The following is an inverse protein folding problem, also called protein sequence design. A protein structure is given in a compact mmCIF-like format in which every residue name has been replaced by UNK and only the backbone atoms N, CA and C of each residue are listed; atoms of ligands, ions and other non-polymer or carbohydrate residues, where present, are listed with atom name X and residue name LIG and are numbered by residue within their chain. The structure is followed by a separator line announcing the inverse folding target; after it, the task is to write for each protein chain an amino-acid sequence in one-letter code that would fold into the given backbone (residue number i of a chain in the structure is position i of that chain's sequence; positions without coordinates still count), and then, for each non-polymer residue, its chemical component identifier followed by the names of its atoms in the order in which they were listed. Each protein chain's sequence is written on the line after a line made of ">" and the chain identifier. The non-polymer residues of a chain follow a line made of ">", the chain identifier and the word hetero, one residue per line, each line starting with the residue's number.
data_IF_738074233069
#
_entry.id   IF_738074233069
#
_cell.length_a   1.000
_cell.length_b   1.000
_cell.length_c   1.000
_cell.angle_alpha   90.00
_cell.angle_beta   90.00
_cell.angle_gamma   90.00
#
_symmetry.space_group_name_H-M   'P 1'
#
loop_
_entity.id
_entity.type
_entity.pdbx_description
1 polymer ?
#
# COMPACT_ATOMS: atom_id res chain seq x y z
N UNK A 1 16.89 22.42 -10.62
CA UNK A 1 15.62 21.45 -9.44
C UNK A 1 16.29 21.22 -8.21
N UNK A 2 15.51 21.94 -7.04
CA UNK A 2 15.67 21.50 -5.59
C UNK A 2 15.54 20.42 -5.38
N UNK A 3 16.81 19.22 -4.72
CA UNK A 3 16.95 18.20 -4.35
C UNK A 3 15.66 18.29 -2.93
N UNK A 4 14.32 17.26 -2.79
CA UNK A 4 13.04 17.36 -2.07
C UNK A 4 13.77 16.81 -0.84
N UNK A 5 13.87 16.91 -0.11
CA UNK A 5 14.29 16.82 1.46
C UNK A 5 13.08 15.54 2.16
N UNK A 6 13.17 14.44 1.65
CA UNK A 6 12.53 13.80 2.32
C UNK A 6 12.14 13.45 3.80
N UNK A 7 13.66 13.24 4.62
CA UNK A 7 13.05 13.12 5.55
C UNK A 7 12.56 14.55 6.47
N UNK A 8 12.63 16.09 5.71
CA UNK A 8 11.98 17.12 6.49
C UNK A 8 10.41 16.79 5.98
N UNK A 9 10.03 16.35 4.75
CA UNK A 9 8.79 16.26 4.11
C UNK A 9 7.82 15.10 5.48
N UNK A 10 8.58 13.82 5.70
CA UNK A 10 8.00 12.73 6.84
C UNK A 10 7.82 13.77 8.06
N UNK A 11 8.93 14.21 8.89
CA UNK A 11 9.18 15.20 10.04
C UNK A 11 8.05 15.79 9.96
N UNK A 12 7.75 16.62 8.95
CA UNK A 12 6.32 17.79 8.79
C UNK A 12 5.32 17.21 9.27
N UNK A 13 4.99 15.85 8.44
CA UNK A 13 3.63 15.59 8.36
C UNK A 13 3.58 15.24 9.87
N UNK A 14 4.48 14.59 10.47
CA UNK A 14 4.28 13.92 12.07
C UNK A 14 4.29 15.47 12.74
N UNK A 15 4.85 16.21 12.55
CA UNK A 15 4.69 17.17 13.48
C UNK A 15 3.35 17.86 13.54
N UNK A 16 3.01 17.94 11.83
CA UNK A 16 1.33 18.43 11.75
C UNK A 16 0.39 17.64 12.75
N UNK A 17 0.73 16.11 12.89
CA UNK A 17 -0.41 14.99 13.47
C UNK A 17 -0.29 15.41 15.36
N UNK A 18 1.14 15.69 15.53
CA UNK A 18 1.78 15.71 16.83
C UNK A 18 0.85 16.98 17.58
N UNK A 19 0.85 18.23 16.78
CA UNK A 19 0.06 19.78 17.13
C UNK A 19 -1.58 19.68 16.87
N UNK A 20 -2.35 18.25 16.41
CA UNK A 20 -3.30 18.15 16.29
C UNK A 20 -4.46 18.13 17.21
N UNK A 21 -5.13 19.46 18.09
CA UNK A 21 -5.82 19.08 19.40
C UNK A 21 -6.80 18.06 18.96
N UNK A 22 -7.63 17.06 19.76
CA UNK A 22 -8.63 15.98 19.19
C UNK A 22 -10.05 17.11 20.04
N UNK A 23 -9.67 17.64 20.68
CA UNK A 23 -10.76 18.03 21.24
C UNK A 23 -11.68 19.85 20.55
N UNK A 24 -10.13 20.47 20.10
CA UNK A 24 -10.69 21.22 19.08
C UNK A 24 -10.91 21.12 17.78
N UNK A 25 -10.28 20.12 16.77
CA UNK A 25 -10.37 19.77 16.10
C UNK A 25 -11.59 17.75 16.15
N UNK A 26 -12.22 18.40 16.45
CA UNK A 26 -12.87 17.39 16.82
C UNK A 26 -13.29 15.89 15.82
N UNK A 27 -13.58 16.41 14.55
CA UNK A 27 -13.41 15.33 13.08
C UNK A 27 -12.85 15.31 12.18
N UNK A 28 -13.00 14.64 11.48
CA UNK A 28 -11.57 14.07 10.09
C UNK A 28 -11.42 15.44 9.57
N UNK A 29 -12.48 16.22 8.77
CA UNK A 29 -12.33 17.11 8.24
C UNK A 29 -11.82 18.22 8.55
N UNK A 30 -11.78 18.98 10.20
CA UNK A 30 -11.19 19.84 11.01
C UNK A 30 -9.77 19.31 11.13
N UNK A 31 -9.31 18.18 11.38
CA UNK A 31 -8.21 17.60 11.71
C UNK A 31 -7.23 18.02 10.71
N UNK A 32 -7.89 17.07 8.82
CA UNK A 32 -7.11 17.48 8.41
C UNK A 32 -6.60 18.63 7.55
N UNK A 33 -7.71 19.78 7.41
CA UNK A 33 -7.66 21.22 7.16
C UNK A 33 -6.47 21.72 7.71
N UNK A 34 -7.16 21.64 9.48
CA UNK A 34 -5.37 22.07 9.80
C UNK A 34 -3.96 21.44 10.04
N UNK A 35 -4.00 20.34 9.83
CA UNK A 35 -2.82 19.94 8.70
C UNK A 35 -2.25 20.48 8.28
N UNK A 36 -3.20 20.65 6.86
CA UNK A 36 -2.57 21.17 5.80
C UNK A 36 -1.85 22.40 6.23
N UNK A 37 -2.52 23.55 7.20
CA UNK A 37 -2.79 24.90 7.73
C UNK A 37 -1.22 25.28 8.15
N UNK A 38 -0.74 23.89 8.78
CA UNK A 38 0.46 23.60 9.92
C UNK A 38 1.59 23.95 8.15
N UNK A 39 1.46 22.60 7.82
CA UNK A 39 2.54 22.64 6.76
C UNK A 39 2.55 23.90 5.39
N UNK A 40 1.31 24.16 5.45
CA UNK A 40 1.73 25.68 4.89
C UNK A 40 2.18 27.08 4.96
N UNK A 41 2.05 26.80 6.41
CA UNK A 41 2.71 28.67 7.38
C UNK A 41 3.93 27.71 7.84
N UNK A 42 4.68 26.98 7.39
CA UNK A 42 5.31 26.13 7.68
C UNK A 42 6.75 27.12 6.70
N UNK A 43 7.99 27.78 7.41
CA UNK A 43 8.93 28.38 6.77
C UNK A 43 10.26 27.13 6.83
N UNK A 44 10.21 26.30 6.90
CA UNK A 44 11.30 25.84 6.70
C UNK A 44 10.86 24.95 4.94
N UNK A 45 9.97 24.52 5.03
CA UNK A 45 9.39 23.43 3.74
C UNK A 45 9.45 24.86 2.20
N UNK A 46 10.12 24.53 1.04
CA UNK A 46 9.81 25.16 0.16
C UNK A 46 8.57 25.09 -0.52
N UNK A 47 8.44 25.76 -1.35
CA UNK A 47 7.13 25.53 -2.40
C UNK A 47 6.89 24.03 -2.83
N UNK A 48 7.94 23.51 -3.59
CA UNK A 48 7.60 22.21 -4.10
C UNK A 48 7.76 21.09 -2.46
N UNK A 49 8.75 21.37 -1.62
CA UNK A 49 8.13 20.67 -0.46
C UNK A 49 7.12 20.13 -0.05
N UNK A 50 6.38 21.76 0.28
CA UNK A 50 4.83 21.53 0.77
C UNK A 50 3.68 21.10 -0.65
N UNK A 51 4.09 21.46 -1.35
CA UNK A 51 2.91 20.53 -2.18
C UNK A 51 3.14 18.95 -2.23
N UNK A 52 4.68 18.69 -2.25
CA UNK A 52 4.74 16.87 -1.51
C UNK A 52 4.43 16.04 -0.74
N UNK A 53 4.46 17.49 0.47
CA UNK A 53 4.15 16.73 2.13
C UNK A 53 2.33 17.32 2.01
N UNK A 54 1.86 17.91 1.26
CA UNK A 54 0.16 18.34 1.41
C UNK A 54 -0.24 16.84 0.67
N UNK A 55 0.25 16.48 -0.83
CA UNK A 55 0.40 15.17 -1.13
C UNK A 55 0.04 14.04 -0.63
N UNK A 56 1.46 13.72 0.59
CA UNK A 56 1.38 12.83 1.46
C UNK A 56 0.04 12.89 2.59
N UNK A 57 -0.22 13.95 2.89
CA UNK A 57 -0.89 14.38 3.68
C UNK A 57 -2.72 13.90 3.31
N UNK A 58 -2.64 14.17 2.22
CA UNK A 58 -3.92 14.12 1.60
C UNK A 58 -4.07 12.26 0.91
N UNK A 59 -3.57 11.63 0.76
CA UNK A 59 -3.06 10.62 0.58
C UNK A 59 -3.27 9.42 1.78
N UNK A 60 -2.90 10.11 2.49
CA UNK A 60 -3.44 9.22 4.14
C UNK A 60 -4.79 10.05 4.34
N UNK A 61 -5.11 10.59 4.31
CA UNK A 61 -6.71 11.28 4.66
C UNK A 61 -7.72 10.24 3.83
N UNK A 62 -7.30 10.15 2.38
CA UNK A 62 -8.67 9.34 1.98
C UNK A 62 -8.52 8.02 1.92
N UNK A 63 -6.94 7.39 2.24
CA UNK A 63 -7.35 5.82 2.95
C UNK A 63 -8.11 5.78 4.29
N UNK A 64 -8.24 7.13 5.10
CA UNK A 64 -8.57 6.80 6.41
C UNK A 64 -10.21 6.92 6.64
N UNK A 65 -10.14 7.81 5.22
CA UNK A 65 -12.10 8.20 5.07
C UNK A 65 -12.61 6.70 4.40
N UNK A 66 -12.19 6.37 3.47
CA UNK A 66 -12.21 5.35 2.89
C UNK A 66 -12.90 4.09 4.06
N UNK A 67 -11.61 3.71 5.07
CA UNK A 67 -11.53 2.83 5.87
C UNK A 67 -12.60 3.12 6.98
N UNK A 68 -12.63 4.06 7.59
CA UNK A 68 -13.70 4.30 8.40
C UNK A 68 -14.63 4.89 8.07
N UNK A 69 -15.24 4.58 6.80
CA UNK A 69 -16.51 5.16 5.61
C UNK A 69 -16.82 6.53 6.22
N UNK A 70 -15.88 7.53 6.70
CA UNK A 70 -15.92 8.89 7.47
C UNK A 70 -15.94 10.11 6.44
N UNK A 71 -16.72 11.03 6.64
CA UNK A 71 -16.45 12.69 6.21
C UNK A 71 -17.07 12.70 4.68
N UNK A 72 -17.15 13.40 4.12
CA UNK A 72 -18.13 13.90 3.11
C UNK A 72 -17.76 13.18 2.16
N UNK A 73 -18.63 12.45 0.95
CA UNK A 73 -18.90 11.85 -0.05
C UNK A 73 -18.48 12.80 -1.52
N UNK A 74 -18.31 12.96 -1.92
CA UNK A 74 -18.57 13.15 -3.92
C UNK A 74 -18.93 12.38 -4.67
N UNK A 75 -19.55 12.60 -5.78
CA UNK A 75 -20.28 12.00 -6.65
C UNK A 75 -18.59 11.63 -7.92
N UNK A 76 -18.70 10.72 -8.00
CA UNK A 76 -17.39 10.60 -9.39
C UNK A 76 -18.15 11.18 -10.52
N UNK A 77 -16.74 11.66 -10.95
CA UNK A 77 -17.06 12.47 -12.36
C UNK A 77 -17.37 10.90 -13.78
N UNK A 78 -16.50 10.02 -13.41
CA UNK A 78 -16.31 9.07 -14.07
C UNK A 78 -17.59 7.60 -14.15
N UNK A 79 -17.90 7.09 -12.81
CA UNK A 79 -18.21 6.10 -12.34
C UNK A 79 -19.88 6.56 -11.98
N UNK A 80 -19.74 7.68 -11.70
CA UNK A 80 -21.19 8.05 -10.91
C UNK A 80 -21.58 7.79 -9.43
N UNK A 81 -20.47 6.97 -9.19
CA UNK A 81 -20.34 6.44 -7.47
C UNK A 81 -20.55 7.71 -6.42
N UNK A 82 -20.96 7.41 -5.61
CA UNK A 82 -20.50 8.26 -4.45
C UNK A 82 -18.86 8.17 -3.23
N UNK A 83 -17.72 8.41 -3.93
CA UNK A 83 -16.59 7.81 -3.03
C UNK A 83 -16.19 8.61 -2.56
N UNK A 84 -15.39 8.19 -1.38
CA UNK A 84 -14.75 9.12 -0.35
C UNK A 84 -12.93 9.62 -0.46
N UNK A 85 -12.65 9.19 -1.38
CA UNK A 85 -11.63 9.82 -1.38
C UNK A 85 -11.61 10.82 -2.43
N UNK A 86 -10.78 11.98 -2.28
CA UNK A 86 -10.47 13.39 -2.80
C UNK A 86 -9.65 13.21 -3.93
N UNK A 87 -8.36 12.09 -3.88
CA UNK A 87 -7.28 12.48 -4.67
C UNK A 87 -8.08 11.34 -6.21
N UNK A 88 -8.35 10.50 -5.66
CA UNK A 88 -8.72 9.56 -6.69
C UNK A 88 -10.27 8.57 -6.53
N UNK A 89 -11.02 7.82 -7.35
CA UNK A 89 -12.08 7.04 -7.12
C UNK A 89 -11.61 5.78 -6.43
N UNK A 90 -12.32 5.35 -5.91
CA UNK A 90 -11.54 4.07 -4.89
C UNK A 90 -12.54 2.83 -5.74
N UNK A 91 -13.54 3.12 -6.55
CA UNK A 91 -14.90 2.29 -7.24
C UNK A 91 -14.19 2.38 -9.23
N UNK A 92 -13.69 3.30 -9.19
CA UNK A 92 -13.13 3.61 -10.72
C UNK A 92 -11.28 2.78 -10.79
N UNK A 93 -11.00 2.25 -9.65
CA UNK A 93 -9.30 1.99 -9.33
C UNK A 93 -9.92 0.26 -9.27
N UNK A 94 -10.94 -0.03 -8.42
CA UNK A 94 -11.58 -1.50 -8.03
C UNK A 94 -12.29 -2.00 -9.46
N UNK A 95 -13.35 -1.06 -10.53
CA UNK A 95 -13.49 -1.50 -11.98
C UNK A 95 -12.48 -1.54 -13.30
N UNK A 96 -11.19 -0.74 -12.65
CA UNK A 96 -9.82 -1.20 -13.74
C UNK A 96 -9.51 -2.74 -13.14
N UNK A 97 -9.43 -2.74 -11.75
CA UNK A 97 -8.54 -3.81 -11.23
C UNK A 97 -9.48 -5.61 -11.90
N UNK A 98 -10.53 -5.07 -11.82
CA UNK A 98 -11.73 -6.07 -12.11
C UNK A 98 -11.66 -6.45 -13.65
N UNK A 99 -11.48 -5.87 -14.20
CA UNK A 99 -11.22 -5.15 -16.00
C UNK A 99 -10.14 -6.47 -16.93
N UNK A 100 -9.26 -6.79 -15.70
CA UNK A 100 -7.84 -7.42 -15.70
C UNK A 100 -8.12 -8.29 -14.95
N UNK A 101 -9.03 -9.14 -14.50
CA UNK A 101 -8.98 -10.58 -13.67
C UNK A 101 -8.49 -11.58 -14.46
N UNK A 102 -8.88 -11.19 -15.94
CA UNK A 102 -8.68 -12.51 -16.85
C UNK A 102 -7.30 -12.53 -17.29
N UNK A 103 -6.46 -11.33 -17.15
CA UNK A 103 -5.52 -10.91 -17.57
C UNK A 103 -4.02 -12.17 -16.73
N UNK A 104 -4.01 -11.83 -15.71
CA UNK A 104 -3.06 -12.78 -14.87
C UNK A 104 -3.80 -14.11 -14.05
N UNK A 105 -3.01 -15.14 -14.36
CA UNK A 105 -3.33 -16.40 -12.55
C UNK A 105 -2.04 -16.88 -12.10
N UNK A 106 -2.39 -17.29 -11.24
CA UNK A 106 -1.61 -18.18 -10.12
C UNK A 106 -1.16 -19.43 -10.94
N UNK A 107 -2.06 -20.18 -11.71
CA UNK A 107 -2.44 -21.66 -11.20
C UNK A 107 -3.23 -21.81 -10.16
N UNK A 108 -3.40 -21.31 -9.00
CA UNK A 108 -3.78 -21.38 -7.73
C UNK A 108 -5.51 -21.01 -7.49
N UNK A 109 -6.54 -21.52 -7.89
CA UNK A 109 -8.14 -20.69 -8.04
C UNK A 109 -8.00 -20.14 -6.33
N UNK A 110 -7.94 -20.81 -5.48
CA UNK A 110 -7.99 -20.38 -3.97
C UNK A 110 -6.88 -19.45 -3.46
N UNK A 111 -5.80 -18.54 -4.50
CA UNK A 111 -4.63 -17.51 -4.28
C UNK A 111 -5.27 -16.65 -5.28
N UNK A 112 -5.84 -16.87 -6.41
CA UNK A 112 -6.49 -16.27 -7.42
C UNK A 112 -7.74 -15.82 -6.34
N UNK A 113 -8.48 -15.73 -6.25
CA UNK A 113 -9.98 -15.28 -5.75
C UNK A 113 -9.33 -14.68 -4.46
N UNK A 114 -8.31 -15.13 -3.91
CA UNK A 114 -7.88 -14.35 -2.43
C UNK A 114 -7.41 -13.31 -3.06
N UNK A 115 -6.51 -12.67 -4.05
CA UNK A 115 -6.04 -11.74 -4.44
C UNK A 115 -6.91 -10.80 -5.66
N UNK A 116 -8.10 -11.53 -6.02
CA UNK A 116 -9.01 -10.43 -6.57
C UNK A 116 -9.99 -10.22 -5.53
N UNK A 117 -10.59 -10.54 -4.54
CA UNK A 117 -10.81 -10.47 -3.07
C UNK A 117 -10.48 -8.60 -2.43
N UNK A 118 -8.94 -9.11 -2.11
CA UNK A 118 -7.99 -7.90 -1.61
C UNK A 118 -8.02 -6.75 -2.70
N UNK A 119 -8.08 -7.21 -4.26
CA UNK A 119 -8.01 -6.36 -5.05
C UNK A 119 -9.59 -5.39 -5.14
N UNK A 120 -10.57 -5.89 -5.17
CA UNK A 120 -12.09 -5.26 -5.17
C UNK A 120 -12.02 -4.57 -3.55
N UNK A 121 -11.20 -4.91 -2.31
CA UNK A 121 -11.21 -3.73 -1.26
C UNK A 121 -10.55 -3.24 -1.44
N UNK A 122 -9.54 -2.82 -2.34
CA UNK A 122 -8.35 -1.95 -2.51
C UNK A 122 -9.04 -0.45 -2.07
N UNK A 123 -7.90 0.10 -1.11
CA UNK A 123 -8.33 1.30 -0.85
C UNK A 123 -7.92 2.15 -1.59
N UNK A 124 -6.26 2.22 -1.56
CA UNK A 124 -5.24 2.90 -2.41
C UNK A 124 -4.77 2.55 -3.69
N UNK A 125 -4.35 3.29 -4.58
CA UNK A 125 -3.48 2.34 -5.97
C UNK A 125 -2.32 2.01 -5.31
N UNK A 126 -1.17 2.38 -4.76
CA UNK A 126 0.00 1.52 -3.75
C UNK A 126 -0.23 0.54 -2.81
N UNK A 127 -1.28 0.12 -2.49
CA UNK A 127 -1.93 -0.86 -1.36
C UNK A 127 -2.38 -1.89 -2.24
N UNK A 128 -2.31 -2.45 -3.31
CA UNK A 128 -3.18 -3.00 -4.13
C UNK A 128 -1.90 -4.24 -4.78
N UNK A 129 -2.53 -5.11 -3.92
CA UNK A 129 -2.07 -6.56 -3.90
C UNK A 129 -2.07 -7.55 -5.36
N UNK A 130 -0.78 -8.02 -5.51
CA UNK A 130 -0.44 -8.57 -7.55
C UNK A 130 -0.35 -9.91 -7.02
N UNK A 131 -0.25 -10.71 -7.72
CA UNK A 131 0.40 -11.98 -8.20
C UNK A 131 1.72 -11.41 -8.61
N UNK A 132 2.91 -12.02 -8.65
CA UNK A 132 4.15 -11.25 -8.67
C UNK A 132 4.76 -12.85 -9.16
N UNK A 133 5.23 -12.78 -10.67
CA UNK A 133 5.78 -13.26 -11.54
C UNK A 133 7.54 -13.23 -10.47
N UNK A 134 7.87 -14.94 -9.96
CA UNK A 134 9.05 -14.96 -9.58
C UNK A 134 10.34 -14.56 -10.42
N UNK A 135 10.46 -14.37 -11.76
CA UNK A 135 11.22 -13.83 -12.65
C UNK A 135 11.24 -12.26 -12.34
N UNK A 136 10.43 -11.71 -11.54
CA UNK A 136 10.42 -10.11 -11.16
C UNK A 136 11.18 -10.33 -9.68
N UNK A 137 11.94 -11.34 -9.21
CA UNK A 137 12.61 -10.94 -8.32
C UNK A 137 14.02 -10.92 -9.01
N UNK A 138 15.21 -9.90 -8.39
CA UNK A 138 16.85 -10.62 -8.68
C UNK A 138 17.34 -10.29 -7.47
N UNK A 139 18.99 -10.46 -7.56
CA UNK A 139 19.71 -10.84 -6.37
C UNK A 139 18.96 -10.94 -5.08
N UNK A 140 18.07 -12.56 -5.19
CA UNK A 140 17.47 -13.17 -4.22
C UNK A 140 18.72 -13.23 -3.19
N UNK A 141 18.80 -13.32 -2.39
CA UNK A 141 19.44 -13.29 -1.13
C UNK A 141 18.66 -14.60 0.70
N UNK A 142 19.59 -15.24 0.98
CA UNK A 142 19.13 -15.70 1.99
C UNK A 142 19.49 -14.60 3.44
N UNK A 143 18.44 -14.06 4.27
CA UNK A 143 18.38 -13.10 5.22
C UNK A 143 18.71 -13.42 6.74
N UNK A 144 17.93 -15.03 7.31
CA UNK A 144 17.79 -14.87 8.21
C UNK A 144 16.55 -16.26 8.06
N UNK A 145 15.78 -17.47 9.31
CA UNK A 145 15.64 -18.21 9.69
C UNK A 145 15.01 -17.84 11.05
N UNK A 146 13.51 -17.50 10.59
CA UNK A 146 13.16 -16.67 12.12
C UNK A 146 11.81 -17.76 12.48
N UNK A 147 11.92 -18.20 13.53
CA UNK A 147 10.42 -18.90 14.38
C UNK A 147 9.88 -20.23 13.42
N UNK A 148 9.46 -19.96 12.09
CA UNK A 148 8.97 -21.53 11.09
C UNK A 148 8.87 -20.72 9.78
N UNK A 149 9.69 -19.76 9.02
CA UNK A 149 9.85 -19.42 8.03
C UNK A 149 11.19 -18.49 7.56
N UNK A 150 11.72 -19.62 6.25
CA UNK A 150 13.42 -18.82 5.98
C UNK A 150 12.61 -17.56 5.10
N UNK A 151 13.85 -16.63 5.37
CA UNK A 151 13.46 -15.23 5.51
C UNK A 151 14.90 -14.69 4.23
N UNK A 152 14.19 -14.12 2.98
CA UNK A 152 15.52 -13.55 1.72
C UNK A 152 15.24 -12.21 1.86
N UNK A 153 15.92 -11.78 1.00
CA UNK A 153 16.15 -10.01 0.67
C UNK A 153 16.29 -10.39 -0.69
N UNK A 154 15.29 -9.27 -2.08
CA UNK A 154 15.71 -9.71 -3.45
C UNK A 154 15.22 -8.05 -3.90
N UNK A 155 15.61 -7.45 -4.98
CA UNK A 155 15.44 -6.82 -5.60
C UNK A 155 14.33 -7.36 -6.74
N UNK A 156 12.70 -5.87 -6.14
CA UNK A 156 11.82 -6.56 -6.95
C UNK A 156 11.78 -5.57 -8.14
N UNK A 157 11.78 -6.06 -9.41
CA UNK A 157 12.29 -5.32 -10.84
C UNK A 157 10.60 -5.59 -11.19
N UNK A 158 10.15 -4.08 -11.86
CA UNK A 158 8.46 -4.04 -11.86
C UNK A 158 8.10 -2.87 -11.02
N UNK A 159 6.91 -2.63 -12.33
CA UNK A 159 5.49 -1.59 -12.22
C UNK A 159 4.90 -1.54 -11.07
N UNK A 160 5.09 -1.33 -9.99
CA UNK A 160 3.78 -1.36 -8.64
C UNK A 160 2.87 -0.09 -9.20
N UNK A 161 1.95 -0.20 -8.85
CA UNK A 161 0.68 0.57 -8.98
C UNK A 161 1.19 1.61 -7.84
N UNK A 162 1.29 2.65 -8.17
CA UNK A 162 1.57 4.01 -7.52
C UNK A 162 0.44 5.04 -7.39
N UNK A 163 -0.39 5.79 -8.72
CA UNK A 163 -1.20 6.77 -8.00
C UNK A 163 -2.16 6.19 -9.36
N UNK A 164 -3.48 6.34 -9.38
CA UNK A 164 -4.44 7.03 -10.15
C UNK A 164 -4.29 7.86 -11.09
N UNK A 165 -4.80 7.54 -12.32
CA UNK A 165 -4.53 8.27 -13.41
C UNK A 165 -6.22 8.85 -13.91
N UNK A 166 -6.71 9.74 -13.21
CA UNK A 166 -8.54 10.37 -13.85
C UNK A 166 -8.79 10.75 -15.13
N UNK A 167 -7.52 11.50 -16.00
CA UNK A 167 -7.85 11.79 -17.21
C UNK A 167 -7.97 10.59 -18.18
N UNK A 168 -6.92 9.41 -17.70
CA UNK A 168 -6.89 8.32 -18.49
C UNK A 168 -7.39 7.26 -18.48
N UNK A 169 -7.86 7.31 -17.07
CA UNK A 169 -9.06 5.87 -16.16
C UNK A 169 -7.74 4.88 -16.15
N UNK A 170 -7.18 4.82 -15.60
CA UNK A 170 -5.99 4.02 -15.14
C UNK A 170 -4.79 4.24 -14.20
N UNK A 171 -4.41 2.86 -13.69
CA UNK A 171 -3.41 2.83 -12.95
C UNK A 171 -2.19 3.39 -13.30
N UNK A 172 -1.02 4.57 -12.96
CA UNK A 172 0.33 4.28 -13.08
C UNK A 172 1.34 3.80 -12.10
N UNK A 173 1.78 3.08 -12.77
CA UNK A 173 2.92 2.13 -12.19
C UNK A 173 4.65 2.97 -12.01
N UNK A 174 4.87 2.67 -10.76
CA UNK A 174 6.47 3.32 -10.56
C UNK A 174 7.19 2.51 -11.06
N UNK A 175 8.31 3.25 -11.64
CA UNK A 175 9.36 2.52 -12.66
C UNK A 175 10.93 2.00 -11.76
N UNK A 176 10.49 2.22 -10.30
CA UNK A 176 11.60 2.35 -9.13
C UNK A 176 11.71 0.46 -8.79
N UNK A 177 13.02 0.09 -8.88
CA UNK A 177 13.44 -1.05 -8.49
C UNK A 177 13.39 -0.50 -7.04
N UNK A 178 12.63 -1.78 -6.08
CA UNK A 178 12.65 -1.92 -4.62
C UNK A 178 13.19 -2.87 -3.73
N UNK A 179 14.38 -2.78 -3.15
CA UNK A 179 14.25 -3.87 -1.98
C UNK A 179 13.12 -4.26 -0.92
N UNK A 180 12.76 -5.53 -1.11
CA UNK A 180 11.92 -6.15 -0.52
C UNK A 180 12.40 -7.38 -0.32
N UNK A 181 11.53 -7.52 1.45
CA UNK A 181 11.65 -8.88 2.33
C UNK A 181 10.53 -10.28 1.32
N UNK A 182 10.93 -11.07 1.49
CA UNK A 182 10.43 -12.58 0.80
C UNK A 182 10.66 -13.34 1.82
N UNK A 183 9.32 -13.86 2.08
CA UNK A 183 9.01 -14.64 2.99
C UNK A 183 8.21 -16.41 2.68
N UNK A 184 9.26 -16.85 3.23
CA UNK A 184 8.45 -18.10 2.47
C UNK A 184 7.69 -18.97 3.24
N UNK A 185 6.00 -18.94 2.72
CA UNK A 185 4.97 -19.91 3.97
C UNK A 185 5.09 -21.52 3.88
N UNK A 186 5.52 -21.73 4.85
CA UNK A 186 5.16 -23.23 5.56
C UNK A 186 3.65 -24.05 6.36
N UNK A 187 3.47 -25.26 5.74
CA UNK A 187 2.62 -25.15 6.94
C UNK A 187 3.30 -25.79 8.12
N UNK A 188 2.80 -25.34 9.40
CA UNK A 188 3.75 -26.07 10.85
C UNK A 188 2.52 -26.50 11.32
N UNK A 189 2.20 -28.10 11.63
CA UNK A 189 1.51 -28.57 11.93
C UNK A 189 1.41 -28.80 13.39
N UNK A 190 2.43 -28.78 14.08
CA UNK A 190 2.62 -28.57 15.28
C UNK A 190 1.85 -26.67 16.20
N UNK A 191 1.94 -26.01 15.00
CA UNK A 191 0.85 -25.16 16.11
C UNK A 191 -0.28 -24.69 14.54
N UNK A 192 -0.81 -25.71 14.11
CA UNK A 192 -1.62 -25.90 13.41
C UNK A 192 -2.16 -24.57 12.79
N UNK A 193 -1.14 -24.21 11.89
CA UNK A 193 -0.89 -23.09 11.17
C UNK A 193 -0.45 -23.20 9.86
N UNK A 194 -1.74 -22.85 8.55
CA UNK A 194 -1.64 -23.34 7.30
C UNK A 194 -1.05 -22.25 6.61
N UNK A 195 0.05 -22.79 5.90
CA UNK A 195 0.49 -21.48 4.56
C UNK A 195 -0.21 -20.25 4.29
N UNK A 196 -2.13 -20.88 4.10
CA UNK A 196 -2.71 -20.04 3.32
C UNK A 196 -3.42 -18.88 4.25
N UNK A 197 -3.59 -19.41 5.52
CA UNK A 197 -4.32 -18.65 6.64
C UNK A 197 -3.55 -17.59 6.67
N UNK A 198 -2.21 -17.45 6.79
CA UNK A 198 -0.42 -16.60 7.00
C UNK A 198 -0.64 -16.35 6.05
N UNK A 199 -1.17 -16.10 4.60
CA UNK A 199 -1.37 -15.29 3.17
C UNK A 199 -2.18 -14.35 3.09
N UNK A 200 -3.77 -15.41 3.53
CA UNK A 200 -4.75 -14.21 3.79
C UNK A 200 -4.83 -13.27 4.85
N UNK A 201 -3.89 -13.23 5.74
CA UNK A 201 -3.76 -12.49 7.15
C UNK A 201 -3.32 -11.23 6.64
N UNK A 202 -1.84 -11.47 5.88
CA UNK A 202 -0.85 -10.71 5.42
C UNK A 202 -1.61 -9.51 4.68
N UNK A 203 -2.32 -10.52 3.37
CA UNK A 203 -2.95 -9.99 2.65
C UNK A 203 -3.82 -8.94 2.73
N UNK A 204 -4.68 -9.53 3.75
CA UNK A 204 -5.85 -8.32 4.43
C UNK A 204 -5.96 -7.59 4.81
N UNK A 205 -4.64 -7.41 5.79
CA UNK A 205 -3.94 -6.76 6.92
C UNK A 205 -3.46 -5.15 6.13
N UNK A 206 -2.66 -5.96 5.19
CA UNK A 206 -2.19 -4.65 4.20
C UNK A 206 -2.85 -3.47 3.07
N UNK A 207 -4.07 -4.54 3.00
CA UNK A 207 -4.97 -3.47 2.48
C UNK A 207 -6.36 -3.09 2.90
N UNK A 208 -5.87 -2.87 4.43
CA UNK A 208 -6.41 -2.39 5.71
C UNK A 208 -5.92 -1.36 6.49
N UNK A 209 -4.58 -1.55 6.65
CA UNK A 209 -3.56 -0.67 7.17
C UNK A 209 -2.64 -0.21 6.58
N UNK A 210 -2.55 0.99 6.90
CA UNK A 210 -1.61 1.72 6.50
C UNK A 210 0.24 2.45 7.00
N UNK A 211 0.03 1.08 8.50
CA UNK A 211 0.91 1.50 9.60
C UNK A 211 1.54 -0.20 9.39
N UNK A 212 1.00 -0.96 9.14
CA UNK A 212 1.38 -2.38 9.20
C UNK A 212 2.17 -2.52 7.65
N UNK A 213 3.51 -3.16 7.95
CA UNK A 213 4.86 -3.97 6.60
C UNK A 213 3.48 -3.55 5.55
N UNK A 214 3.78 -3.49 4.34
CA UNK A 214 3.57 -3.65 3.06
C UNK A 214 3.33 -4.61 2.44
N UNK A 215 2.23 -6.01 2.44
CA UNK A 215 2.29 -6.59 1.15
C UNK A 215 2.30 -6.07 0.15
N UNK A 216 3.03 -6.85 -0.96
CA UNK A 216 3.22 -6.31 -2.30
C UNK A 216 2.15 -7.73 -2.88
N UNK A 217 2.41 -8.63 -2.22
CA UNK A 217 1.76 -9.69 -3.28
C UNK A 217 2.12 -11.22 -3.03
N UNK A 218 1.89 -12.13 -3.82
CA UNK A 218 2.19 -13.78 -3.29
C UNK A 218 2.93 -13.56 -4.70
N UNK A 219 4.14 -14.82 -4.60
CA UNK A 219 4.88 -15.46 -5.75
C UNK A 219 5.04 -16.89 -5.18
N UNK A 220 5.43 -17.59 -5.91
CA UNK A 220 5.86 -19.18 -6.02
C UNK A 220 6.88 -19.68 -6.28
N UNK A 221 7.16 -20.41 -5.78
CA UNK A 221 9.23 -20.56 -5.84
C UNK A 221 8.85 -21.75 -6.79
N UNK A 222 9.84 -21.75 -8.25
CA UNK A 222 9.35 -22.26 -8.94
C UNK A 222 10.41 -23.90 -8.87
N UNK A 223 11.44 -23.65 -8.13
CA UNK A 223 12.31 -24.51 -7.46
C UNK A 223 11.79 -25.89 -6.53
N UNK A 224 10.81 -25.54 -5.56
CA UNK A 224 10.19 -26.41 -4.35
C UNK A 224 9.01 -26.25 -4.42
N UNK A 225 8.28 -24.98 -5.47
CA UNK A 225 6.59 -24.70 -5.29
C UNK A 225 6.18 -24.29 -4.20
N UNK A 226 6.52 -23.83 -3.12
CA UNK A 226 5.98 -22.81 -2.44
C UNK A 226 5.87 -21.63 -2.41
N UNK A 227 5.07 -21.04 -1.97
CA UNK A 227 4.38 -19.22 -1.71
C UNK A 227 5.33 -18.78 -0.65
N UNK A 228 5.36 -17.68 -1.30
CA UNK A 228 6.36 -16.84 -0.78
C UNK A 228 5.38 -15.28 -0.94
N UNK A 229 5.44 -14.76 0.28
CA UNK A 229 5.39 -13.35 0.47
C UNK A 229 6.39 -12.36 -0.25
N UNK A 230 5.78 -11.36 -0.75
CA UNK A 230 6.70 -10.67 -0.91
C UNK A 230 6.13 -8.92 -0.36
N UNK A 231 7.30 -8.61 0.43
CA UNK A 231 6.68 -7.54 1.48
C UNK A 231 7.95 -5.76 1.28
N UNK A 232 7.49 -5.16 1.95
CA UNK A 232 8.29 -4.06 2.01
C UNK A 232 9.60 -4.30 2.79
N UNK A 233 10.61 -3.94 2.41
CA UNK A 233 12.05 -4.42 3.73
C UNK A 233 11.95 -2.97 4.24
N UNK A 234 12.12 -3.50 5.74
CA UNK A 234 12.35 -1.96 6.66
C UNK A 234 13.19 -2.24 7.13
N UNK A 235 14.64 -1.04 7.97
CA UNK A 235 15.55 -0.86 8.46
C UNK A 235 15.36 -0.83 10.02
N UNK A 236 14.32 -1.07 10.31
CA UNK A 236 13.93 -1.13 11.47
C UNK A 236 13.36 -2.16 12.79
N UNK A 237 14.13 -2.68 13.06
CA UNK A 237 13.37 -3.39 14.32
C UNK A 237 13.08 -3.08 15.33
N UNK A 238 12.07 -3.18 15.96
CA UNK A 238 11.49 -3.41 17.37
C UNK A 238 12.13 -3.77 18.59
N UNK A 239 13.61 -3.76 18.32
CA UNK A 239 14.21 -4.45 19.14
C UNK A 239 14.74 -3.57 20.70
#
# INVERSE_FOLDING_TARGET
>A
MSTIRKELVFYMINKAFILTDYNIYDNIEKRHEFRKQTILADKSLTKEEKSVTIKKLNKSHDCRKIRYNEGKRRVCEDCKNECLAISYCEYCIRNYLKAKFSNWTSGNNDIDDLIKKCQMESRAPDMIVEWIPYNKFQNIEYLTRGGCSEIYTADLIGRRYKKWNSEQQQLILSKTIRKVVLKKLENIENANRSWFDEAKSHLTITSEWSNVVQCYGLTQDPLDGNYILAMRKLDTNLR
#
